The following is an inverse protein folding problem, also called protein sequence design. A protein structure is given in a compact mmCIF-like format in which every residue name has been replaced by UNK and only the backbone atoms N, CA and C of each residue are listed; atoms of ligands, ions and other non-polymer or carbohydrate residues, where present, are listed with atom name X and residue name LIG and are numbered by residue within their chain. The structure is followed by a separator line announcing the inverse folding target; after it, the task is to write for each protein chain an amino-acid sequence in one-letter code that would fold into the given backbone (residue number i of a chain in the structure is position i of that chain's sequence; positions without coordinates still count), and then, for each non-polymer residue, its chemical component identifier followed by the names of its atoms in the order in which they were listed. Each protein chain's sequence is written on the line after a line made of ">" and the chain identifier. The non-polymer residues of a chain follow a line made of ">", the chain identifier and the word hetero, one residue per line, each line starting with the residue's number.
data_IF_750577623902
#
_entry.id   IF_750577623902
#
_cell.length_a   1.000
_cell.length_b   1.000
_cell.length_c   1.000
_cell.angle_alpha   90.00
_cell.angle_beta   90.00
_cell.angle_gamma   90.00
#
_symmetry.space_group_name_H-M   'P 1'
#
loop_
_entity.id
_entity.type
_entity.pdbx_description
1 polymer ?
#
# COMPACT_ATOMS: atom_id res chain seq x y z
N UNK A 1 49.25 28.02 11.16
CA UNK A 1 48.48 27.92 10.40
C UNK A 1 48.92 26.02 9.46
N UNK A 2 48.00 25.06 9.97
CA UNK A 2 48.31 23.83 9.79
C UNK A 2 46.89 22.81 9.39
N UNK A 3 46.62 23.01 8.42
CA UNK A 3 45.64 22.07 8.10
C UNK A 3 46.23 20.76 7.92
N UNK A 4 45.81 19.58 9.19
CA UNK A 4 45.73 18.91 9.10
C UNK A 4 44.61 17.55 8.24
N UNK A 5 45.12 17.43 6.81
CA UNK A 5 44.57 16.65 5.94
C UNK A 5 44.04 15.47 6.39
N UNK A 6 42.78 15.15 6.93
CA UNK A 6 42.42 13.90 7.55
C UNK A 6 41.66 12.86 5.61
N UNK A 7 43.00 12.19 6.01
CA UNK A 7 43.06 11.21 5.31
C UNK A 7 41.76 10.18 4.87
N UNK A 8 40.50 10.69 4.43
CA UNK A 8 39.36 10.03 4.46
C UNK A 8 39.61 7.93 4.36
N UNK A 9 39.91 7.52 5.05
CA UNK A 9 39.93 5.71 4.99
C UNK A 9 38.72 5.69 4.50
N UNK A 10 38.37 5.11 3.54
CA UNK A 10 36.90 4.17 3.21
C UNK A 10 36.64 3.19 4.04
N UNK A 11 35.69 4.02 5.09
CA UNK A 11 35.40 3.31 5.81
C UNK A 11 34.18 2.33 5.25
N UNK A 12 34.17 1.59 5.18
CA UNK A 12 33.11 0.32 4.52
C UNK A 12 32.50 -0.04 5.50
N UNK A 13 32.35 0.49 6.73
CA UNK A 13 31.64 -0.07 8.00
C UNK A 13 30.14 0.01 8.10
N UNK A 14 29.53 1.45 7.77
CA UNK A 14 28.14 1.87 7.22
C UNK A 14 27.80 0.52 5.72
N UNK A 15 28.56 0.53 5.30
CA UNK A 15 27.68 -0.86 4.14
C UNK A 15 27.47 -1.98 4.90
N UNK A 16 28.39 -2.66 5.81
CA UNK A 16 28.20 -3.89 6.79
C UNK A 16 27.31 -3.86 7.47
N UNK A 17 27.08 -2.89 7.72
CA UNK A 17 26.15 -2.73 8.92
C UNK A 17 24.42 -2.58 8.07
N UNK A 18 24.46 -2.16 6.66
CA UNK A 18 22.86 -2.26 6.00
C UNK A 18 23.13 -3.52 5.44
N UNK A 19 24.17 -4.31 5.12
CA UNK A 19 24.05 -5.23 4.44
C UNK A 19 22.94 -6.12 4.71
N UNK A 20 22.69 -6.72 6.20
CA UNK A 20 21.80 -7.86 6.15
C UNK A 20 20.21 -7.39 6.41
N UNK A 21 19.82 -5.81 6.35
CA UNK A 21 18.78 -5.47 5.75
C UNK A 21 18.40 -5.44 4.37
N UNK A 22 19.37 -4.95 3.78
CA UNK A 22 19.70 -5.87 2.05
C UNK A 22 18.67 -6.97 1.79
N UNK A 23 19.85 -7.84 2.64
CA UNK A 23 19.54 -9.18 1.76
C UNK A 23 18.42 -9.50 2.62
N UNK A 24 17.69 -9.06 3.65
CA UNK A 24 16.29 -9.65 4.00
C UNK A 24 15.61 -8.90 2.92
N UNK A 25 15.36 -7.41 2.20
CA UNK A 25 14.85 -7.07 1.32
C UNK A 25 14.67 -7.88 0.05
N UNK A 26 15.97 -7.94 -0.45
CA UNK A 26 16.15 -9.00 -1.71
C UNK A 26 15.74 -9.82 -1.46
N UNK A 27 15.45 -10.77 -0.27
CA UNK A 27 14.90 -12.30 -0.22
C UNK A 27 13.80 -12.29 -0.32
N UNK A 28 13.00 -11.11 0.21
CA UNK A 28 11.18 -11.20 0.73
C UNK A 28 10.54 -10.50 -0.06
N UNK A 29 11.36 -9.38 -0.85
CA UNK A 29 10.44 -8.36 -1.64
C UNK A 29 10.82 -8.70 -3.00
N UNK A 30 12.15 -8.48 -3.17
CA UNK A 30 12.89 -8.40 -4.38
C UNK A 30 12.81 -9.64 -5.57
N UNK A 31 12.77 -10.64 -4.68
CA UNK A 31 12.97 -12.39 -5.37
C UNK A 31 11.80 -12.32 -5.89
N UNK A 32 10.75 -12.52 -4.49
CA UNK A 32 9.43 -13.01 -4.99
C UNK A 32 8.70 -11.71 -6.66
N UNK A 33 9.03 -10.89 -6.62
CA UNK A 33 8.29 -9.72 -7.59
C UNK A 33 9.34 -10.07 -8.81
N UNK A 34 10.17 -10.42 -8.80
CA UNK A 34 11.01 -10.96 -9.90
C UNK A 34 10.78 -12.40 -10.48
N UNK A 35 10.03 -13.09 -9.41
CA UNK A 35 9.65 -14.33 -9.70
C UNK A 35 8.16 -14.45 -10.11
N UNK A 36 7.69 -13.48 -9.65
CA UNK A 36 6.32 -12.76 -10.44
C UNK A 36 6.19 -12.46 -11.78
N UNK A 37 7.06 -11.70 -12.41
CA UNK A 37 7.87 -11.47 -13.51
C UNK A 37 7.76 -12.73 -14.32
N UNK A 38 8.46 -13.31 -13.46
CA UNK A 38 9.56 -14.72 -14.43
C UNK A 38 7.69 -15.84 -14.59
N UNK A 39 6.84 -15.72 -13.89
CA UNK A 39 5.72 -16.46 -13.66
C UNK A 39 4.83 -15.51 -14.84
N UNK A 40 4.72 -14.55 -15.42
CA UNK A 40 3.62 -14.03 -15.62
C UNK A 40 3.66 -14.28 -17.40
N UNK A 41 5.05 -14.71 -17.96
CA UNK A 41 5.04 -15.10 -18.84
C UNK A 41 5.53 -16.83 -19.47
N UNK A 42 5.10 -17.07 -18.37
CA UNK A 42 4.79 -19.08 -17.89
C UNK A 42 2.76 -19.25 -17.85
N UNK A 43 2.15 -20.47 -18.29
CA UNK A 43 0.69 -20.58 -18.57
C UNK A 43 1.01 -22.30 -17.37
N UNK A 44 0.17 -22.02 -16.46
CA UNK A 44 0.37 -23.16 -15.32
C UNK A 44 -0.79 -24.35 -16.49
N UNK A 45 0.34 -25.34 -17.01
CA UNK A 45 -0.84 -26.45 -17.50
C UNK A 45 -1.10 -28.00 -15.76
N UNK A 46 -1.69 -28.47 -15.80
CA UNK A 46 -1.98 -29.77 -14.94
C UNK A 46 -0.56 -30.42 -15.41
N UNK A 47 0.12 -30.74 -16.41
CA UNK A 47 1.51 -31.19 -16.78
C UNK A 47 2.79 -30.67 -15.70
N UNK A 48 2.13 -29.58 -15.85
CA UNK A 48 3.86 -28.18 -15.46
C UNK A 48 3.30 -26.72 -16.12
N UNK A 49 4.51 -26.14 -15.72
CA UNK A 49 4.90 -25.02 -16.29
C UNK A 49 4.94 -24.93 -17.72
N UNK A 50 4.82 -24.67 -18.73
CA UNK A 50 5.08 -23.84 -19.83
C UNK A 50 5.48 -22.87 -19.97
N UNK A 51 6.21 -22.24 -21.33
CA UNK A 51 6.60 -21.16 -21.23
C UNK A 51 5.85 -20.72 -22.50
N UNK A 52 4.65 -19.29 -22.28
CA UNK A 52 3.96 -18.69 -23.51
C UNK A 52 4.39 -17.37 -23.67
N UNK A 53 5.48 -17.04 -23.57
CA UNK A 53 5.87 -15.39 -23.85
C UNK A 53 5.13 -14.65 -23.12
N UNK A 54 3.98 -13.83 -24.29
CA UNK A 54 3.23 -12.53 -24.27
C UNK A 54 2.17 -13.03 -24.21
N UNK A 55 1.60 -14.14 -24.39
CA UNK A 55 -0.07 -14.71 -24.38
C UNK A 55 -0.82 -14.28 -23.22
N UNK A 56 0.07 -14.61 -22.19
CA UNK A 56 -0.88 -14.03 -21.10
C UNK A 56 -1.25 -12.60 -20.49
N UNK A 57 -0.85 -11.49 -21.22
CA UNK A 57 -0.87 -10.03 -21.75
C UNK A 57 -1.87 -10.27 -22.67
N UNK A 58 -2.08 -10.97 -23.88
CA UNK A 58 -2.75 -10.65 -24.62
C UNK A 58 -3.99 -11.33 -24.24
N UNK A 59 -4.20 -12.38 -23.27
CA UNK A 59 -5.23 -12.97 -23.11
C UNK A 59 -6.10 -11.92 -22.30
N UNK A 60 -5.06 -11.73 -20.97
CA UNK A 60 -5.82 -10.11 -20.20
C UNK A 60 -6.64 -9.17 -20.85
N UNK A 61 -5.71 -8.45 -22.11
CA UNK A 61 -6.07 -7.19 -22.86
C UNK A 61 -7.50 -7.68 -23.25
N UNK A 62 -7.45 -8.96 -23.87
CA UNK A 62 -9.04 -9.55 -24.55
C UNK A 62 -10.05 -9.41 -23.91
N UNK A 63 -10.00 -9.79 -22.23
CA UNK A 63 -11.29 -10.13 -21.06
C UNK A 63 -11.62 -8.59 -21.49
N UNK A 64 -13.13 -8.51 -21.73
CA UNK A 64 -14.01 -7.50 -21.42
C UNK A 64 -14.23 -6.59 -20.18
N UNK A 65 -13.81 -7.63 -18.78
CA UNK A 65 -13.62 -6.78 -17.61
C UNK A 65 -12.56 -6.46 -17.56
N UNK A 66 -11.43 -6.75 -18.11
CA UNK A 66 -10.22 -6.09 -17.91
C UNK A 66 -9.92 -4.13 -17.65
N UNK A 67 -10.70 -3.71 -19.26
CA UNK A 67 -10.46 -2.37 -18.63
C UNK A 67 -11.34 -1.59 -17.54
N UNK A 68 -12.59 -2.50 -17.40
CA UNK A 68 -13.64 -1.98 -16.14
C UNK A 68 -12.98 -1.98 -15.10
N UNK A 69 -11.77 -3.05 -14.84
CA UNK A 69 -11.68 -3.53 -13.33
C UNK A 69 -10.50 -2.38 -12.83
N UNK A 70 -9.61 -2.29 -14.17
CA UNK A 70 -8.75 -0.92 -14.11
C UNK A 70 -9.40 0.36 -14.37
N UNK A 71 -10.60 0.59 -14.42
CA UNK A 71 -11.30 1.95 -14.59
C UNK A 71 -11.61 2.26 -13.24
N UNK A 72 -12.50 1.22 -12.08
CA UNK A 72 -13.31 1.24 -11.08
C UNK A 72 -11.82 1.55 -10.30
N UNK A 73 -10.43 0.67 -10.61
CA UNK A 73 -9.45 0.67 -9.22
C UNK A 73 -8.57 2.19 -9.86
N UNK A 74 -8.98 2.65 -10.52
CA UNK A 74 -8.06 4.31 -10.88
C UNK A 74 -9.47 5.29 -10.74
N UNK A 75 -10.53 5.07 -10.91
CA UNK A 75 -11.27 6.11 -10.15
C UNK A 75 -11.57 5.71 -8.11
N UNK A 76 -11.46 4.42 -8.29
CA UNK A 76 -11.49 4.36 -6.04
C UNK A 76 -9.77 5.31 -5.63
N UNK A 77 -9.02 5.08 -6.03
CA UNK A 77 -7.29 5.42 -5.96
C UNK A 77 -7.89 7.10 -5.95
N UNK A 78 -8.18 7.43 -7.24
CA UNK A 78 -7.89 9.34 -7.47
C UNK A 78 -9.41 9.15 -6.43
N UNK A 79 -10.17 9.43 -6.24
CA UNK A 79 -11.12 9.52 -5.39
C UNK A 79 -10.83 9.61 -3.81
N UNK A 80 -10.03 8.12 -3.25
CA UNK A 80 -9.59 7.50 -1.83
C UNK A 80 -8.64 9.06 -1.99
N UNK A 81 -7.35 9.44 -2.79
CA UNK A 81 -6.72 10.05 -2.84
C UNK A 81 -6.87 10.85 -2.32
N UNK A 82 -7.75 11.87 -3.21
CA UNK A 82 -8.11 13.08 -3.18
C UNK A 82 -8.97 13.79 -1.87
N UNK A 83 -9.60 12.66 -1.56
CA UNK A 83 -10.72 12.61 0.02
C UNK A 83 -9.68 12.74 0.95
N UNK A 84 -8.71 11.67 1.22
CA UNK A 84 -7.85 11.79 2.73
C UNK A 84 -6.58 12.85 2.57
N UNK A 85 -6.45 13.49 1.54
CA UNK A 85 -5.31 14.86 0.81
C UNK A 85 -6.18 15.91 1.62
N UNK A 86 -8.04 15.84 1.28
CA UNK A 86 -8.59 17.16 1.61
C UNK A 86 -8.78 17.10 3.15
N UNK A 87 -9.22 15.70 3.52
CA UNK A 87 -9.69 15.43 5.06
C UNK A 87 -8.31 15.92 6.01
N UNK A 88 -7.23 15.01 5.25
CA UNK A 88 -6.30 15.66 5.98
C UNK A 88 -5.58 16.63 6.14
N UNK A 89 -5.93 17.32 5.50
CA UNK A 89 -5.09 19.39 4.90
C UNK A 89 -6.04 19.60 6.18
N UNK A 90 -7.77 19.42 5.99
CA UNK A 90 -8.45 20.08 6.57
C UNK A 90 -7.88 20.62 8.32
N UNK A 91 -7.77 18.62 8.57
CA UNK A 91 -7.73 18.31 9.89
C UNK A 91 -6.61 19.04 10.27
N UNK A 92 -5.30 19.23 9.55
CA UNK A 92 -4.21 19.67 10.08
C UNK A 92 -4.21 21.19 10.29
N UNK A 93 -5.03 22.05 9.38
CA UNK A 93 -4.86 23.67 9.41
C UNK A 93 -5.90 23.66 10.83
N UNK A 94 -6.67 22.67 10.96
CA UNK A 94 -7.59 22.86 12.65
C UNK A 94 -6.53 22.99 13.17
N UNK A 95 -6.15 22.18 13.75
CA UNK A 95 -5.20 21.34 14.95
C UNK A 95 -4.04 22.31 14.87
N UNK A 96 -3.42 22.78 14.02
CA UNK A 96 -2.17 23.68 13.46
C UNK A 96 -2.65 25.40 14.78
N UNK A 97 -4.23 25.64 14.44
CA UNK A 97 -4.09 26.33 15.47
C UNK A 97 -3.86 26.08 17.55
N UNK A 98 -3.80 26.79 18.23
CA UNK A 98 -3.50 26.83 19.74
C UNK A 98 -4.93 26.10 20.04
N UNK A 99 -4.95 24.95 19.73
CA UNK A 99 -5.99 23.64 20.37
C UNK A 99 -5.96 23.40 21.49
N UNK A 100 -6.31 23.66 22.57
CA UNK A 100 -6.09 23.43 23.42
C UNK A 100 -6.66 21.41 23.56
N UNK A 101 -5.41 20.51 24.46
CA UNK A 101 -5.52 19.08 24.17
C UNK A 101 -5.58 18.56 22.69
N UNK A 102 -4.57 19.09 21.68
CA UNK A 102 -4.35 19.00 20.36
C UNK A 102 -3.78 17.47 20.28
N UNK A 103 -2.89 17.03 21.30
CA UNK A 103 -2.41 15.69 21.48
C UNK A 103 -3.63 14.67 22.04
N UNK A 104 -4.82 14.47 22.44
CA UNK A 104 -6.03 13.87 22.73
C UNK A 104 -6.71 14.10 21.12
N UNK A 105 -7.01 14.64 20.57
CA UNK A 105 -7.67 14.96 19.14
C UNK A 105 -6.77 13.75 18.41
N UNK A 106 -5.47 14.14 18.25
CA UNK A 106 -4.51 13.82 17.41
C UNK A 106 -4.84 12.05 17.74
N UNK A 107 -4.73 11.60 19.08
CA UNK A 107 -5.16 10.27 19.46
C UNK A 107 -5.95 9.76 19.00
N UNK A 108 -7.15 10.16 19.19
CA UNK A 108 -8.83 9.81 18.92
C UNK A 108 -8.82 9.43 17.08
N UNK A 109 -8.41 10.28 16.30
CA UNK A 109 -8.32 10.41 15.28
C UNK A 109 -7.49 9.09 14.77
N UNK A 110 -6.30 9.01 14.99
CA UNK A 110 -5.43 7.61 14.69
C UNK A 110 -6.53 6.28 15.34
N UNK A 111 -7.32 6.35 16.32
CA UNK A 111 -7.83 5.30 16.84
C UNK A 111 -8.02 4.15 15.41
N UNK A 112 -9.19 4.72 14.51
CA UNK A 112 -9.37 3.83 13.48
C UNK A 112 -8.20 3.46 12.33
N UNK A 113 -7.09 3.26 12.78
CA UNK A 113 -6.09 3.50 11.51
C UNK A 113 -5.22 2.13 12.76
N UNK A 114 -5.56 2.49 13.99
CA UNK A 114 -4.84 1.03 14.40
C UNK A 114 -5.65 -0.44 14.32
N UNK A 115 -7.20 -0.37 13.54
CA UNK A 115 -8.32 -1.23 13.51
C UNK A 115 -7.53 -1.94 12.56
N UNK A 116 -7.66 -3.17 12.56
CA UNK A 116 -6.97 -4.16 11.03
C UNK A 116 -8.56 -3.70 10.24
N UNK A 117 -8.34 -3.95 9.01
CA UNK A 117 -9.11 -3.85 7.57
C UNK A 117 -9.74 -4.84 7.61
N UNK A 118 -9.61 -5.58 7.93
CA UNK A 118 -10.88 -6.79 8.06
C UNK A 118 -11.96 -6.90 9.09
N UNK A 119 -11.66 -5.99 9.96
CA UNK A 119 -12.51 -6.05 11.64
C UNK A 119 -13.09 -4.38 10.69
N UNK A 120 -12.71 -3.49 10.28
CA UNK A 120 -13.31 -2.19 9.69
C UNK A 120 -14.34 -2.91 8.88
N UNK A 121 -13.43 -3.49 8.07
CA UNK A 121 -14.93 -3.94 6.88
C UNK A 121 -15.90 -4.98 7.30
N UNK A 122 -16.19 -5.43 8.57
CA UNK A 122 -16.60 -6.44 9.38
C UNK A 122 -17.68 -5.33 9.91
N UNK A 123 -17.08 -4.27 10.57
CA UNK A 123 -18.38 -3.28 11.50
C UNK A 123 -18.63 -2.70 10.13
N UNK A 124 -18.27 -2.30 9.13
CA UNK A 124 -19.03 -1.76 8.20
C UNK A 124 -19.79 -2.65 7.60
N UNK A 125 -20.00 -4.21 6.97
CA UNK A 125 -20.86 -4.65 6.87
C UNK A 125 -22.37 -4.52 7.68
N UNK A 126 -21.79 -4.67 9.32
CA UNK A 126 -23.00 -4.93 9.78
C UNK A 126 -23.42 -3.67 9.87
N UNK A 127 -23.01 -2.41 10.11
CA UNK A 127 -23.46 -1.13 9.74
C UNK A 127 -24.61 -0.58 8.37
N UNK A 128 -24.11 -1.77 7.53
CA UNK A 128 -24.63 -1.51 6.46
C UNK A 128 -26.14 -2.86 6.20
N UNK A 129 -26.30 -3.60 7.24
CA UNK A 129 -27.62 -5.28 7.32
C UNK A 129 -29.00 -4.00 7.13
N UNK A 130 -29.45 -4.96 6.35
CA UNK A 130 -30.84 -4.66 5.84
C UNK A 130 -31.70 -4.53 7.05
N UNK A 131 -31.57 -5.52 7.68
CA UNK A 131 -32.74 -5.62 8.58
C UNK A 131 -32.52 -5.26 10.26
N UNK A 132 -31.33 -4.82 10.68
CA UNK A 132 -30.60 -4.26 11.56
C UNK A 132 -29.65 -3.72 12.24
N UNK A 133 -29.26 -3.17 10.66
CA UNK A 133 -27.92 -2.11 10.34
C UNK A 133 -28.51 -0.80 11.12
N UNK A 134 -27.41 -0.42 11.24
CA UNK A 134 -27.70 1.40 12.11
C UNK A 134 -28.01 2.06 10.45
N UNK A 135 -27.92 1.64 9.63
CA UNK A 135 -28.42 2.40 8.33
C UNK A 135 -29.61 2.13 7.19
N UNK A 136 -30.15 0.95 7.92
CA UNK A 136 -31.00 -0.17 7.29
C UNK A 136 -32.20 1.12 6.89
N UNK A 137 -32.96 1.75 7.46
CA UNK A 137 -34.12 2.65 7.52
C UNK A 137 -33.40 3.82 6.79
N UNK A 138 -31.91 4.15 5.99
CA UNK A 138 -31.66 5.57 5.11
C UNK A 138 -31.39 4.49 3.31
N UNK A 139 -31.49 2.88 3.62
CA UNK A 139 -30.87 2.43 2.25
C UNK A 139 -31.82 1.50 1.40
#
# INVERSE_FOLDING_TARGET
>A
MSHSMRRRRRNWLPFWLILPTILVLLAIQVYPAVYTIWLSVQERNPDGWTYVGGRNFQRLFNMSVFGESVGHTIVFLVGYAALTLVLGFIIALLLNRKVRLSGLYITILFIPWIIADIIAGLVFRLLVLPDYGLFAGVL
#
